data_IF_359398740093
#
_entry.id   IF_359398740093
#
_cell.length_a   1.000
_cell.length_b   1.000
_cell.length_c   1.000
_cell.angle_alpha   90.00
_cell.angle_beta   90.00
_cell.angle_gamma   90.00
#
_symmetry.space_group_name_H-M   'P 1'
#
loop_
_entity.id
_entity.type
_entity.pdbx_description
1 polymer ?
#
# COMPACT_ATOMS: atom_id res chain seq x y z
N UNK A 1 26.42 -11.25 -9.14
CA UNK A 1 24.92 -10.52 -9.99
C UNK A 1 23.61 -10.67 -9.00
N UNK A 2 24.00 -11.35 -7.84
CA UNK A 2 22.98 -10.87 -6.71
C UNK A 2 22.98 -9.79 -6.56
N UNK A 3 24.56 -9.11 -5.84
CA UNK A 3 24.85 -8.11 -5.13
C UNK A 3 24.35 -6.73 -6.07
N UNK A 4 24.38 -6.71 -6.97
CA UNK A 4 24.41 -6.14 -8.32
C UNK A 4 23.01 -5.76 -8.03
N UNK A 5 21.85 -7.08 -8.23
CA UNK A 5 20.48 -6.68 -8.11
C UNK A 5 19.64 -6.35 -6.76
N UNK A 6 20.27 -6.81 -5.71
CA UNK A 6 20.43 -5.94 -4.49
C UNK A 6 20.82 -4.51 -4.21
N UNK A 7 21.17 -3.88 -4.77
CA UNK A 7 22.21 -2.50 -4.99
C UNK A 7 21.28 -1.66 -5.96
N UNK A 8 20.48 -2.41 -7.51
CA UNK A 8 19.44 -1.59 -7.77
C UNK A 8 17.68 -1.28 -7.32
N UNK A 9 17.72 -2.63 -6.37
CA UNK A 9 16.48 -2.54 -5.99
C UNK A 9 15.99 -1.50 -4.61
N UNK A 10 17.43 -1.05 -3.81
CA UNK A 10 17.58 -0.37 -3.03
C UNK A 10 17.65 1.12 -3.29
N UNK A 11 18.35 1.30 -4.66
CA UNK A 11 18.51 2.41 -5.39
C UNK A 11 16.87 2.89 -6.23
N UNK A 12 16.45 1.81 -6.32
CA UNK A 12 15.05 2.18 -6.76
C UNK A 12 14.12 2.64 -5.67
N UNK A 13 14.02 2.49 -4.34
CA UNK A 13 13.33 2.87 -3.01
C UNK A 13 12.99 4.65 -3.79
N UNK A 14 13.48 5.40 -4.22
CA UNK A 14 13.38 7.14 -4.84
C UNK A 14 11.86 7.06 -5.77
N UNK A 15 11.66 5.66 -6.53
CA UNK A 15 10.54 5.59 -7.25
C UNK A 15 9.38 4.91 -7.02
N UNK A 16 9.20 5.07 -5.60
CA UNK A 16 8.15 4.21 -5.35
C UNK A 16 6.83 4.90 -5.09
N UNK A 17 7.00 6.30 -5.24
CA UNK A 17 6.11 6.99 -5.08
C UNK A 17 5.24 6.66 -6.38
N UNK A 18 5.66 6.57 -7.79
CA UNK A 18 5.74 6.42 -9.24
C UNK A 18 4.86 5.72 -9.18
N UNK A 19 5.38 4.12 -8.44
CA UNK A 19 4.72 2.58 -8.73
C UNK A 19 3.43 2.98 -7.44
N UNK A 20 3.24 3.87 -6.81
CA UNK A 20 1.96 4.16 -5.99
C UNK A 20 1.32 4.79 -6.90
N UNK A 21 1.66 5.87 -7.84
CA UNK A 21 0.41 6.53 -8.58
C UNK A 21 0.22 5.54 -9.60
N UNK A 22 0.62 4.69 -10.08
CA UNK A 22 0.96 3.86 -11.23
C UNK A 22 -0.26 2.75 -10.87
N UNK A 23 -0.18 2.36 -9.41
CA UNK A 23 -1.10 1.21 -9.35
C UNK A 23 -2.66 2.13 -8.62
N UNK A 24 -2.68 3.17 -7.67
CA UNK A 24 -3.73 4.31 -7.85
C UNK A 24 -4.60 4.90 -9.19
N UNK A 25 -4.01 4.50 -10.03
CA UNK A 25 -4.26 4.71 -11.52
C UNK A 25 -5.20 4.27 -11.89
N UNK A 26 -4.53 2.69 -11.90
CA UNK A 26 -5.13 1.61 -12.29
C UNK A 26 -6.61 1.09 -11.39
N UNK A 27 -6.39 1.19 -10.56
CA UNK A 27 -7.13 1.70 -9.75
C UNK A 27 -8.77 2.72 -9.58
N UNK A 28 -7.81 3.78 -9.73
CA UNK A 28 -8.96 5.23 -10.01
C UNK A 28 -9.78 4.74 -11.07
N UNK A 29 -9.56 4.46 -12.21
CA UNK A 29 -9.72 3.80 -13.66
C UNK A 29 -10.79 3.03 -13.45
N UNK A 30 -10.40 1.91 -12.85
CA UNK A 30 -11.38 0.41 -12.25
C UNK A 30 -12.83 1.12 -11.52
N UNK A 31 -12.38 2.09 -10.47
CA UNK A 31 -13.52 2.90 -9.53
C UNK A 31 -14.02 3.77 -10.64
N UNK A 32 -13.96 4.39 -11.38
CA UNK A 32 -14.39 5.08 -12.95
C UNK A 32 -15.16 4.44 -13.37
N UNK A 33 -14.73 3.07 -13.97
CA UNK A 33 -15.21 2.58 -15.09
C UNK A 33 -16.48 2.08 -14.42
N UNK A 34 -16.26 1.48 -13.42
CA UNK A 34 -17.77 1.01 -12.47
C UNK A 34 -18.81 1.71 -12.22
N UNK A 35 -18.39 2.75 -11.87
CA UNK A 35 -19.42 4.18 -11.53
C UNK A 35 -20.15 3.91 -12.94
N UNK A 36 -19.39 4.47 -14.12
CA UNK A 36 -19.94 4.57 -15.74
C UNK A 36 -21.33 3.57 -15.86
N UNK A 37 -21.09 2.39 -15.53
CA UNK A 37 -21.99 1.63 -15.16
C UNK A 37 -23.11 0.92 -14.24
N UNK A 38 -23.24 1.78 -13.16
CA UNK A 38 -24.46 2.25 -12.51
C UNK A 38 -24.19 1.58 -11.22
N UNK A 39 -22.91 0.85 -11.21
CA UNK A 39 -22.61 0.73 -9.42
C UNK A 39 -22.80 1.10 -8.70
N UNK A 40 -23.03 0.60 -7.31
CA UNK A 40 -23.46 1.15 -5.94
C UNK A 40 -22.06 1.88 -5.86
N UNK A 41 -21.76 2.78 -4.69
CA UNK A 41 -20.28 3.35 -4.68
C UNK A 41 -19.40 2.63 -3.78
N UNK A 42 -20.40 1.60 -2.77
CA UNK A 42 -19.72 0.84 -1.42
C UNK A 42 -18.69 -0.48 -3.20
N UNK A 43 -19.49 -0.89 -4.32
CA UNK A 43 -19.20 -2.14 -4.90
C UNK A 43 -18.12 -0.98 -5.92
N UNK A 44 -18.08 -0.28 -6.51
CA UNK A 44 -16.64 0.74 -7.26
C UNK A 44 -15.82 0.90 -5.92
N UNK A 45 -16.15 1.29 -4.93
CA UNK A 45 -14.55 0.96 -3.97
C UNK A 45 -13.87 -0.40 -3.80
N UNK A 46 -14.81 -1.26 -3.23
CA UNK A 46 -14.00 -2.37 -3.36
C UNK A 46 -13.60 -3.43 -4.64
N UNK A 47 -14.33 -3.35 -5.58
CA UNK A 47 -13.75 -3.53 -7.19
C UNK A 47 -12.12 -2.43 -7.10
N UNK A 48 -12.50 -1.55 -7.04
CA UNK A 48 -10.76 -0.61 -6.91
C UNK A 48 -9.87 -1.29 -6.30
N UNK A 49 -10.13 -1.32 -5.00
CA UNK A 49 -9.45 -2.33 -3.97
C UNK A 49 -9.15 -3.54 -4.52
N UNK A 50 -9.68 -4.35 -5.16
CA UNK A 50 -10.10 -5.76 -5.71
C UNK A 50 -8.43 -5.32 -6.57
N UNK A 51 -8.63 -4.33 -7.46
CA UNK A 51 -7.39 -4.15 -8.89
C UNK A 51 -6.24 -3.98 -8.27
N UNK A 52 -6.56 -2.95 -7.17
CA UNK A 52 -5.08 -2.45 -6.57
C UNK A 52 -4.22 -3.51 -5.97
N UNK A 53 -5.01 -4.84 -4.82
CA UNK A 53 -4.77 -5.80 -4.66
C UNK A 53 -3.96 -6.73 -5.38
N UNK A 54 -4.91 -7.58 -6.79
CA UNK A 54 -4.29 -7.84 -7.79
C UNK A 54 -3.23 -7.21 -8.66
N UNK A 55 -2.94 -5.97 -8.63
CA UNK A 55 -1.65 -5.21 -9.43
C UNK A 55 -0.64 -5.62 -8.70
N UNK A 56 -0.58 -5.24 -7.25
CA UNK A 56 0.54 -5.77 -6.87
C UNK A 56 0.39 -6.78 -6.03
N UNK A 57 -0.24 -8.30 -6.55
CA UNK A 57 -0.32 -9.15 -5.97
C UNK A 57 -0.65 -9.77 -4.71
N UNK A 58 -1.33 -8.68 -3.97
CA UNK A 58 -1.47 -9.03 -2.66
C UNK A 58 -0.88 -8.95 -1.86
N UNK A 59 0.69 -8.15 -2.06
CA UNK A 59 1.79 -8.42 -1.21
C UNK A 59 1.48 -7.36 -0.23
N UNK A 60 0.52 -6.38 0.20
CA UNK A 60 0.41 -5.85 1.37
C UNK A 60 -0.56 -6.26 1.87
N UNK A 61 -1.63 -6.98 1.68
CA UNK A 61 -2.93 -7.33 2.12
C UNK A 61 -1.83 -8.95 2.82
N UNK A 62 -1.48 -9.65 2.02
CA UNK A 62 -0.12 -10.58 2.71
C UNK A 62 0.13 -10.39 3.94
N UNK A 63 1.15 -9.01 3.94
CA UNK A 63 2.03 -9.03 5.09
C UNK A 63 1.04 -8.34 5.91
N UNK A 64 -0.14 -7.60 6.00
CA UNK A 64 -0.59 -7.44 7.24
C UNK A 64 -1.40 -8.32 7.62
N UNK A 65 -1.88 -9.59 7.35
CA UNK A 65 -2.57 -10.39 7.10
C UNK A 65 -1.73 -11.15 8.26
N UNK A 66 -0.26 -11.57 8.18
CA UNK A 66 0.77 -12.08 8.83
C UNK A 66 0.81 -11.53 10.15
N UNK A 67 1.11 -10.02 9.75
CA UNK A 67 1.49 -9.38 11.36
C UNK A 67 0.58 -9.30 12.29
N UNK A 68 -0.83 -9.39 11.41
CA UNK A 68 -1.95 -9.69 12.61
C UNK A 68 -2.22 -11.09 13.06
N UNK A 69 -1.75 -12.13 12.28
CA UNK A 69 -1.47 -13.46 13.32
C UNK A 69 -0.58 -13.72 13.80
N UNK A 70 0.69 -13.16 13.63
CA UNK A 70 1.90 -13.72 14.42
C UNK A 70 1.59 -12.69 16.04
N UNK A 71 1.35 -11.35 15.69
CA UNK A 71 0.93 -10.21 16.78
C UNK A 71 -0.42 -11.02 17.90
N UNK A 72 -0.71 -11.14 17.45
CA UNK A 72 -2.40 -12.01 17.83
C UNK A 72 -2.35 -13.47 18.58
N UNK A 73 -1.99 -14.03 17.63
CA UNK A 73 -1.50 -15.35 18.28
C UNK A 73 0.26 -15.85 18.83
N UNK A 74 1.01 -14.87 19.01
CA UNK A 74 2.58 -15.02 18.86
C UNK A 74 2.64 -14.07 20.13
N UNK A 75 3.18 -14.74 21.16
CA UNK A 75 3.61 -14.42 23.04
C UNK A 75 5.08 -13.70 22.71
N UNK A 76 6.17 -14.51 22.01
CA UNK A 76 7.47 -14.00 21.80
C UNK A 76 7.49 -13.90 20.54
N UNK A 77 9.05 -12.87 20.56
CA UNK A 77 9.47 -12.20 18.71
C UNK A 77 9.63 -13.95 18.41
N UNK A 78 10.41 -14.87 18.88
CA UNK A 78 10.50 -16.09 17.83
C UNK A 78 9.06 -16.58 17.54
N UNK A 79 8.23 -17.04 18.21
CA UNK A 79 6.72 -17.09 18.22
C UNK A 79 5.90 -16.41 16.89
N UNK A 80 6.26 -15.21 16.99
CA UNK A 80 5.47 -14.61 15.88
C UNK A 80 5.81 -14.25 14.61
N UNK A 81 7.35 -14.51 14.47
CA UNK A 81 8.05 -14.58 13.03
C UNK A 81 7.85 -15.83 12.92
N UNK A 82 8.03 -16.97 13.31
CA UNK A 82 7.16 -18.00 13.39
C UNK A 82 5.70 -18.34 12.74
N UNK A 83 5.06 -17.67 13.31
CA UNK A 83 3.32 -17.67 13.26
C UNK A 83 3.57 -17.04 11.17
N UNK A 84 4.70 -15.97 11.16
CA UNK A 84 4.36 -15.08 10.10
C UNK A 84 5.06 -15.65 9.13
N UNK A 85 5.30 -17.20 9.16
CA UNK A 85 5.85 -17.58 7.99
C UNK A 85 5.48 -18.69 7.65
N UNK A 86 4.45 -19.03 8.52
CA UNK A 86 3.21 -20.02 8.52
C UNK A 86 1.95 -19.01 6.79
N UNK A 87 2.07 -20.50 5.80
CA UNK A 87 1.02 -19.90 4.85
C UNK A 87 -0.29 -19.74 4.96
N UNK A 88 -0.44 -20.46 6.37
CA UNK A 88 -1.88 -20.29 6.34
C UNK A 88 -2.26 -19.19 7.59
N UNK A 89 -3.17 -18.90 6.95
CA UNK A 89 -3.89 -17.70 7.22
C UNK A 89 -4.98 -17.89 8.36
N UNK A 90 -4.70 -17.78 10.09
CA UNK A 90 -5.16 -17.37 11.11
C UNK A 90 -6.40 -16.08 11.06
N UNK A 91 -7.51 -16.16 12.92
CA UNK A 91 -8.04 -15.64 12.54
C UNK A 91 -7.86 -14.20 12.35
N UNK A 92 -7.14 -13.78 12.83
CA UNK A 92 -6.34 -12.64 12.78
C UNK A 92 -6.41 -11.75 11.84
N UNK A 93 -5.58 -12.60 10.91
CA UNK A 93 -5.52 -12.43 9.59
C UNK A 93 -6.50 -11.81 8.97
N UNK A 94 -7.52 -12.61 9.11
CA UNK A 94 -8.54 -12.38 8.51
C UNK A 94 -9.57 -11.49 9.17
N UNK A 95 -9.52 -11.18 9.89
CA UNK A 95 -10.19 -9.96 10.67
C UNK A 95 -9.82 -8.84 10.56
N UNK A 96 -8.44 -8.91 10.59
CA UNK A 96 -7.50 -7.53 9.50
C UNK A 96 -8.02 -6.85 8.55
N UNK A 97 -7.96 -8.21 7.70
CA UNK A 97 -8.01 -8.08 6.04
C UNK A 97 -9.52 -7.43 5.94
N UNK A 98 -10.98 -8.29 6.47
CA UNK A 98 -12.12 -7.65 6.76
C UNK A 98 -12.00 -6.19 6.62
N UNK A 99 -11.82 -5.99 7.67
CA UNK A 99 -11.97 -4.50 8.63
C UNK A 99 -10.84 -3.31 7.63
N UNK A 100 -9.89 -3.96 7.61
CA UNK A 100 -8.55 -2.63 6.23
C UNK A 100 -9.44 -2.56 5.09
N UNK A 101 -9.90 -3.64 4.47
CA UNK A 101 -11.00 -3.64 3.24
C UNK A 101 -11.99 -2.65 3.41
N UNK A 102 -12.80 -3.27 4.08
CA UNK A 102 -14.41 -2.64 4.32
C UNK A 102 -13.95 -0.98 5.05
N UNK A 103 -13.46 -1.12 6.01
CA UNK A 103 -13.23 0.84 6.33
C UNK A 103 -12.45 1.08 5.01
N UNK A 104 -11.51 1.35 4.50
CA UNK A 104 -11.28 1.82 3.21
C UNK A 104 -12.37 1.86 1.86
N UNK A 105 -12.96 0.91 1.58
CA UNK A 105 -14.06 0.86 0.78
C UNK A 105 -15.26 1.66 1.42
N UNK A 106 -15.57 1.71 2.79
CA UNK A 106 -16.67 2.85 3.46
C UNK A 106 -16.27 4.43 3.34
N UNK A 107 -14.99 4.55 3.41
CA UNK A 107 -14.33 5.60 3.75
C UNK A 107 -14.51 6.54 1.75
N UNK A 108 -13.87 5.80 0.86
CA UNK A 108 -14.08 5.75 -0.44
C UNK A 108 -15.28 6.49 -1.30
N UNK A 109 -16.31 5.39 -0.75
CA UNK A 109 -17.73 5.43 -1.10
C UNK A 109 -18.52 6.28 -0.05
N UNK A 110 -18.09 6.90 0.55
CA UNK A 110 -18.71 8.29 1.55
C UNK A 110 -17.95 9.74 0.62
N UNK A 111 -17.16 9.74 -0.38
CA UNK A 111 -16.79 10.66 -1.20
C UNK A 111 -17.69 11.03 -1.76
N UNK A 112 -17.11 12.40 -2.12
CA UNK A 112 -18.51 13.24 -2.88
C UNK A 112 -18.38 12.66 -4.25
N UNK A 113 -18.83 11.17 -4.90
CA UNK A 113 -18.54 11.14 -6.05
C UNK A 113 -17.35 10.35 -6.65
N UNK A 114 -17.64 9.51 -7.78
CA UNK A 114 -16.09 8.70 -8.31
C UNK A 114 -14.90 9.43 -8.52
N UNK A 115 -15.03 10.91 -8.70
CA UNK A 115 -13.42 11.20 -9.43
C UNK A 115 -12.91 12.01 -7.73
N UNK A 116 -13.45 11.70 -6.80
CA UNK A 116 -12.94 13.07 -5.63
C UNK A 116 -12.15 11.04 -5.19
N UNK A 117 -12.98 10.16 -5.09
CA UNK A 117 -12.73 8.99 -4.73
C UNK A 117 -11.90 8.50 -5.29
N UNK A 118 -11.32 8.53 -6.66
CA UNK A 118 -10.40 8.27 -7.47
C UNK A 118 -9.32 9.40 -7.03
N UNK A 119 -9.09 9.96 -7.04
CA UNK A 119 -7.67 11.05 -6.78
C UNK A 119 -7.45 11.00 -5.33
N UNK A 120 -8.37 10.80 -3.98
CA UNK A 120 -8.18 9.91 -2.86
C UNK A 120 -7.14 8.98 -2.67
N UNK A 121 -7.91 8.21 -3.72
CA UNK A 121 -7.47 6.78 -3.77
C UNK A 121 -6.18 6.42 -3.84
N UNK A 122 -5.18 7.51 -5.37
CA UNK A 122 -4.24 8.08 -6.11
C UNK A 122 -3.18 8.03 -4.82
N UNK A 123 -3.90 8.91 -4.13
CA UNK A 123 -3.21 9.81 -3.05
C UNK A 123 -2.71 9.10 -2.12
N UNK A 124 -3.61 8.08 -1.36
CA UNK A 124 -3.60 6.85 -0.65
C UNK A 124 -1.93 6.18 -0.87
N UNK A 125 -2.18 5.63 -2.07
CA UNK A 125 -1.19 5.00 -3.23
C UNK A 125 0.15 5.66 -3.10
N UNK A 126 0.40 6.76 -3.53
CA UNK A 126 0.86 7.48 -3.25
C UNK A 126 1.95 7.41 -1.93
N UNK A 127 1.03 8.04 -1.57
CA UNK A 127 1.58 8.58 0.46
C UNK A 127 2.73 7.00 0.89
N UNK A 128 1.65 5.74 0.89
CA UNK A 128 1.94 4.77 1.22
C UNK A 128 3.23 4.31 0.83
N UNK A 129 3.73 4.62 -0.40
CA UNK A 129 4.88 4.18 -1.01
C UNK A 129 6.28 4.82 -0.98
N UNK A 130 5.65 6.09 -0.75
CA UNK A 130 6.60 7.32 -0.53
C UNK A 130 6.99 7.00 0.71
N UNK A 131 6.55 6.39 1.92
CA UNK A 131 6.65 6.51 3.65
C UNK A 131 7.55 5.21 3.59
N UNK A 132 7.76 4.31 2.66
CA UNK A 132 8.45 2.87 2.43
C UNK A 132 9.75 2.97 2.68
N UNK A 133 10.77 3.79 2.02
CA UNK A 133 12.09 3.97 1.73
C UNK A 133 12.35 4.47 2.73
N UNK A 134 12.00 5.53 3.55
CA UNK A 134 12.24 6.08 4.91
C UNK A 134 11.94 5.11 6.04
N UNK A 135 11.26 3.89 5.86
CA UNK A 135 10.92 3.16 7.04
C UNK A 135 12.13 2.25 7.40
N UNK A 136 12.41 1.50 5.62
CA UNK A 136 13.81 0.62 4.99
C UNK A 136 14.95 1.17 5.68
N UNK A 137 15.20 2.79 4.91
CA UNK A 137 16.70 3.04 5.99
C UNK A 137 16.63 3.13 7.48
N UNK A 138 15.10 3.36 8.28
CA UNK A 138 15.58 3.39 9.55
C UNK A 138 15.56 2.40 10.38
N UNK A 139 15.34 1.18 9.79
CA UNK A 139 14.68 -0.23 10.62
C UNK A 139 15.40 -0.90 9.58
N UNK A 140 16.08 -1.91 10.92
CA UNK A 140 16.35 -3.13 10.27
C UNK A 140 15.82 -4.23 10.26
N UNK A 141 15.92 -5.26 9.07
CA UNK A 141 14.83 -6.06 8.95
C UNK A 141 14.65 -6.90 10.35
N UNK A 142 13.58 -7.50 10.40
CA UNK A 142 13.40 -8.40 11.71
C UNK A 142 13.99 -10.11 11.35
N UNK A 143 14.35 -10.22 10.30
CA UNK A 143 14.91 -11.49 9.88
C UNK A 143 15.69 -11.38 8.95
N UNK A 144 17.06 -12.27 9.16
CA UNK A 144 18.30 -12.01 7.75
C UNK A 144 17.78 -12.69 6.42
N UNK A 145 16.67 -13.42 6.59
CA UNK A 145 16.33 -13.44 4.85
C UNK A 145 14.72 -12.81 4.87
N UNK A 146 14.86 -13.32 3.56
CA UNK A 146 12.94 -12.99 3.00
C UNK A 146 12.87 -11.68 1.90
N UNK A 147 12.15 -10.97 1.72
CA UNK A 147 12.09 -9.79 0.43
C UNK A 147 12.57 -8.69 1.55
N UNK A 148 12.37 -7.86 2.64
CA UNK A 148 12.89 -7.21 3.15
C UNK A 148 14.03 -7.32 3.23
N UNK A 149 14.98 -7.98 3.19
CA UNK A 149 16.41 -8.81 3.26
C UNK A 149 16.89 -8.12 1.56
N UNK A 150 16.26 -9.06 0.66
CA UNK A 150 16.95 -9.02 -0.47
C UNK A 150 16.41 -7.40 -1.33
N UNK A 151 15.57 -6.89 -0.49
CA UNK A 151 15.12 -5.47 -1.16
C UNK A 151 16.14 -4.28 -0.63
N UNK A 152 17.13 -4.86 -0.08
CA UNK A 152 18.44 -3.84 0.73
C UNK A 152 17.90 -3.04 1.40
N UNK A 153 18.96 -2.00 1.80
CA UNK A 153 18.83 -0.84 2.42
C UNK A 153 18.38 0.98 1.86
N UNK A 154 17.67 1.14 1.52
CA UNK A 154 17.99 3.20 0.92
C UNK A 154 19.00 3.77 1.43
N UNK A 155 19.21 3.87 0.52
CA UNK A 155 20.07 5.71 1.39
C UNK A 155 19.09 6.38 1.92
N UNK A 156 19.61 7.58 2.79
CA UNK A 156 18.94 8.68 3.34
C UNK A 156 18.79 9.71 1.92
N UNK A 157 19.36 9.90 1.14
CA UNK A 157 19.01 10.73 -0.09
C UNK A 157 17.78 9.75 -0.98
N UNK A 158 17.81 8.87 -1.25
CA UNK A 158 16.14 8.03 -1.64
C UNK A 158 15.32 8.40 -1.08
N UNK A 159 15.60 8.03 0.34
CA UNK A 159 14.36 8.55 1.23
C UNK A 159 13.64 9.29 1.41
N UNK A 160 14.70 10.52 1.23
CA UNK A 160 14.43 11.57 1.17
C UNK A 160 13.71 12.62 0.02
N UNK A 161 14.31 12.04 -0.93
CA UNK A 161 13.89 12.25 -2.77
C UNK A 161 12.41 11.23 -2.71
N UNK A 162 11.93 10.34 -2.03
CA UNK A 162 10.71 9.33 -2.52
C UNK A 162 9.46 10.33 -1.41
N UNK A 163 10.20 10.66 -0.10
CA UNK A 163 9.55 11.26 0.46
C UNK A 163 8.96 13.06 -0.23
N UNK A 164 9.57 13.62 -0.71
CA UNK A 164 9.27 14.79 -1.40
C UNK A 164 8.40 14.64 -2.75
N UNK A 165 8.85 13.51 -3.51
CA UNK A 165 8.09 13.20 -4.66
C UNK A 165 6.65 12.72 -4.45
N UNK A 166 6.77 12.12 -3.31
CA UNK A 166 5.07 11.73 -2.75
C UNK A 166 4.76 12.86 -1.73
N UNK A 167 5.23 13.73 -1.69
CA UNK A 167 4.67 14.95 -1.13
C UNK A 167 3.66 15.56 -2.18
N UNK A 168 4.64 15.91 -3.10
CA UNK A 168 4.38 16.91 -4.64
C UNK A 168 3.00 16.20 -5.70
N UNK A 169 3.45 14.64 -5.13
CA UNK A 169 1.78 14.06 -5.64
C UNK A 169 0.85 14.01 -5.44
N UNK A 170 0.75 14.14 -4.33
CA UNK A 170 -0.66 13.84 -3.04
C UNK A 170 -0.90 15.50 -3.14
N UNK A 171 -0.02 16.24 -3.24
CA UNK A 171 -0.42 17.46 -3.18
C UNK A 171 -1.26 18.38 -4.40
N UNK A 172 -0.61 17.57 -5.79
CA UNK A 172 -1.11 17.29 -6.89
C UNK A 172 -2.57 16.52 -6.99
N UNK A 173 -2.82 15.62 -6.42
CA UNK A 173 -4.04 15.06 -6.78
C UNK A 173 -4.90 15.52 -5.55
N UNK A 174 -4.72 15.75 -4.68
CA UNK A 174 -5.54 16.49 -3.64
C UNK A 174 -5.67 18.19 -3.88
N UNK A 175 -5.17 18.99 -4.22
CA UNK A 175 -5.30 20.36 -4.58
C UNK A 175 -6.41 20.65 -5.24
N UNK A 176 -6.56 19.96 -6.32
CA UNK A 176 -8.29 20.37 -7.01
C UNK A 176 -9.47 19.82 -6.53
N UNK A 177 -9.17 18.89 -5.43
CA UNK A 177 -10.26 18.08 -4.76
C UNK A 177 -10.62 19.27 -3.41
N UNK A 178 -9.42 20.01 -2.87
CA UNK A 178 -9.76 21.02 -1.85
C UNK A 178 -10.87 22.22 -2.42
N UNK A 179 -10.63 23.15 -3.75
CA UNK A 179 -10.81 23.68 -3.93
C UNK A 179 -12.64 23.95 -4.63
N UNK A 180 -12.88 21.80 -4.77
CA UNK A 180 -14.34 21.74 -5.22
C UNK A 180 -14.97 21.54 -3.93
N UNK A 181 -15.17 21.79 -3.04
CA UNK A 181 -15.71 21.83 -1.51
C UNK A 181 -15.80 22.38 -0.72
N UNK A 182 -15.57 23.57 -1.14
CA UNK A 182 -16.30 25.19 -0.99
C UNK A 182 -17.00 25.53 -1.70
#
# INVERSE_FOLDING_TARGET
ESADAERNLAGAGRTFPIIGAMVGLAAGVGLIATSWIGLHPLACALAALAIAAVVTGALHEDGLADVADGFGGGRTRAAKLKIMRDSRIGTYGVLALVFSVGLRAAALAGLPGPGSAALALMAAAVASRAVLPMVMHRLEPARRDGLAVGAGRPTREDAVSAALLGAALVLLFLGPAAGAAT
#
